data_IF_472868688766
#
_entry.id   IF_472868688766
#
_cell.length_a   1.000
_cell.length_b   1.000
_cell.length_c   1.000
_cell.angle_alpha   90.00
_cell.angle_beta   90.00
_cell.angle_gamma   90.00
#
_symmetry.space_group_name_H-M   'P 1'
#
loop_
_entity.id
_entity.type
_entity.pdbx_description
1 polymer ?
#
# COMPACT_ATOMS: atom_id res chain seq x y z
N UNK A 1 4.36 15.69 -18.87
CA UNK A 1 4.93 17.07 -18.33
C UNK A 1 6.71 17.05 -18.23
N UNK A 2 7.24 15.65 -17.93
CA UNK A 2 8.10 15.40 -18.23
C UNK A 2 8.61 15.66 -19.54
N UNK A 3 8.47 14.92 -20.50
CA UNK A 3 8.68 15.63 -21.71
C UNK A 3 8.92 17.13 -22.23
N UNK A 4 7.84 17.96 -21.33
CA UNK A 4 8.01 18.96 -22.05
C UNK A 4 8.98 20.00 -21.19
N UNK A 5 8.85 19.55 -19.93
CA UNK A 5 9.50 20.56 -18.66
C UNK A 5 11.05 19.91 -18.15
N UNK A 6 11.24 18.79 -18.68
CA UNK A 6 12.61 18.25 -18.51
C UNK A 6 12.60 17.07 -17.68
N UNK A 7 13.51 16.60 -17.17
CA UNK A 7 14.02 15.29 -15.84
C UNK A 7 14.04 16.07 -14.55
N UNK A 8 13.70 16.79 -13.95
CA UNK A 8 13.38 17.66 -12.77
C UNK A 8 12.27 19.07 -13.10
N UNK A 9 11.27 19.46 -12.52
CA UNK A 9 10.47 20.43 -12.84
C UNK A 9 9.53 20.12 -12.01
N UNK A 10 8.71 21.82 -11.38
CA UNK A 10 7.71 22.46 -10.28
C UNK A 10 6.63 22.36 -9.99
N UNK A 11 5.99 21.98 -9.81
CA UNK A 11 4.38 22.09 -9.79
C UNK A 11 3.51 22.36 -8.91
N UNK A 12 2.85 23.67 -8.76
CA UNK A 12 2.65 24.32 -7.44
C UNK A 12 1.21 24.09 -7.37
N UNK A 13 0.55 23.69 -6.89
CA UNK A 13 -0.84 23.09 -6.45
C UNK A 13 -1.52 23.91 -5.00
N UNK A 14 -2.21 25.15 -5.43
CA UNK A 14 -2.41 26.51 -4.69
C UNK A 14 -0.87 26.83 -3.56
N UNK A 15 -0.77 25.91 -2.77
CA UNK A 15 0.06 26.52 -1.88
C UNK A 15 0.92 25.09 -1.67
N UNK A 16 0.73 24.16 -2.06
CA UNK A 16 1.59 22.90 -2.15
C UNK A 16 2.44 22.93 -3.28
N UNK A 17 4.07 22.85 -2.91
CA UNK A 17 5.16 22.53 -3.90
C UNK A 17 5.06 21.15 -3.93
N UNK A 18 5.19 20.53 -5.40
CA UNK A 18 5.03 19.63 -5.92
C UNK A 18 6.76 19.39 -6.87
N UNK A 19 7.53 18.39 -6.54
CA UNK A 19 8.66 18.24 -7.42
C UNK A 19 8.78 16.68 -7.95
N UNK A 20 8.81 17.00 -9.20
CA UNK A 20 9.08 15.64 -10.03
C UNK A 20 9.94 15.21 -10.59
N UNK A 21 10.46 14.32 -10.14
CA UNK A 21 12.36 13.44 -10.48
C UNK A 21 11.86 12.06 -11.64
N UNK A 22 12.15 12.46 -12.85
CA UNK A 22 11.88 11.34 -14.02
C UNK A 22 13.31 11.24 -14.55
N UNK A 23 13.95 11.07 -13.88
CA UNK A 23 15.38 9.75 -14.37
C UNK A 23 16.32 9.13 -13.75
N UNK A 24 16.56 8.08 -13.44
CA UNK A 24 17.62 7.12 -12.62
C UNK A 24 18.55 8.10 -11.88
N UNK A 25 19.49 9.11 -12.36
CA UNK A 25 19.94 9.74 -12.08
C UNK A 25 19.32 10.86 -10.42
N UNK A 26 18.01 11.13 -11.15
CA UNK A 26 17.43 12.23 -9.76
C UNK A 26 16.88 10.99 -8.56
N UNK A 27 16.47 10.06 -9.49
CA UNK A 27 15.61 8.99 -8.03
C UNK A 27 17.14 8.02 -7.13
N UNK A 28 18.16 8.05 -8.16
CA UNK A 28 19.37 7.71 -6.86
C UNK A 28 19.47 8.93 -6.21
N UNK A 29 19.69 10.05 -6.23
CA UNK A 29 19.86 11.14 -5.64
C UNK A 29 18.60 11.36 -4.15
N UNK A 30 17.54 11.12 -4.38
CA UNK A 30 16.35 11.12 -3.69
C UNK A 30 16.30 10.43 -2.69
N UNK A 31 16.43 8.58 -3.50
CA UNK A 31 15.96 7.76 -2.79
C UNK A 31 17.32 7.03 -1.94
N UNK A 32 18.53 7.63 -1.98
CA UNK A 32 19.90 6.68 -1.90
C UNK A 32 20.48 8.09 -1.61
N UNK A 33 21.87 8.94 -2.74
CA UNK A 33 22.68 10.08 -1.95
C UNK A 33 21.67 11.32 -0.90
N UNK A 34 20.84 11.39 -1.28
CA UNK A 34 20.23 12.57 -0.02
C UNK A 34 18.93 11.52 0.27
N UNK A 35 18.79 10.18 0.95
CA UNK A 35 17.86 9.21 1.10
C UNK A 35 17.44 10.00 2.76
N UNK A 36 18.37 10.79 3.94
CA UNK A 36 17.67 11.69 4.90
C UNK A 36 16.77 12.56 4.42
N UNK A 37 17.89 13.30 3.93
CA UNK A 37 17.20 14.94 3.26
C UNK A 37 15.65 14.77 3.13
N UNK A 38 15.39 13.64 1.86
CA UNK A 38 14.25 13.43 1.12
C UNK A 38 13.33 11.97 1.90
N UNK A 39 13.95 12.02 2.50
CA UNK A 39 13.27 10.53 3.90
C UNK A 39 11.77 10.78 4.76
N UNK A 40 11.51 12.18 4.16
CA UNK A 40 10.26 12.12 5.54
C UNK A 40 9.03 11.92 4.50
N UNK A 41 7.75 12.19 4.86
CA UNK A 41 6.71 11.66 3.91
C UNK A 41 6.01 13.14 4.26
N UNK A 42 5.75 13.33 3.15
CA UNK A 42 4.25 14.30 3.24
C UNK A 42 2.87 13.60 3.84
N UNK A 43 2.07 14.98 4.03
CA UNK A 43 0.65 14.87 5.14
C UNK A 43 0.05 15.63 4.88
N UNK A 44 -1.67 15.27 4.80
CA UNK A 44 -2.37 16.28 4.64
C UNK A 44 -3.69 15.94 6.06
N UNK A 45 -4.32 16.77 6.34
CA UNK A 45 -5.59 16.67 7.49
C UNK A 45 -5.74 15.36 7.04
N UNK A 46 -6.14 14.79 5.94
CA UNK A 46 -6.91 13.31 5.62
C UNK A 46 -5.90 12.53 6.26
N UNK A 47 -4.91 12.19 5.96
CA UNK A 47 -3.92 11.45 6.46
C UNK A 47 -3.43 11.61 7.81
N UNK A 48 -3.40 12.91 8.58
CA UNK A 48 -3.33 12.96 9.69
C UNK A 48 -4.22 12.30 10.44
N UNK A 49 -5.00 12.13 10.49
CA UNK A 49 -6.42 11.54 10.95
C UNK A 49 -6.06 10.08 11.05
N UNK A 50 -6.03 9.13 9.80
CA UNK A 50 -5.92 8.31 10.10
C UNK A 50 -4.25 7.54 9.88
N UNK A 51 -3.20 8.35 10.40
CA UNK A 51 -2.08 7.76 10.97
C UNK A 51 -1.48 8.51 12.54
N UNK A 52 -2.78 9.04 13.01
CA UNK A 52 -2.22 10.03 13.92
C UNK A 52 -1.30 10.66 14.17
N UNK A 53 -1.54 11.43 13.25
CA UNK A 53 -0.52 12.71 12.85
C UNK A 53 1.64 11.95 12.71
N UNK A 54 0.85 11.05 12.21
CA UNK A 54 2.31 10.06 10.95
C UNK A 54 2.75 9.51 12.52
N UNK A 55 1.93 8.69 13.61
CA UNK A 55 2.40 7.63 14.89
C UNK A 55 2.80 6.60 13.90
N UNK A 56 2.09 6.52 12.55
CA UNK A 56 2.24 5.06 12.04
C UNK A 56 3.50 4.98 11.37
N UNK A 57 4.07 4.06 10.26
CA UNK A 57 5.24 3.56 10.22
C UNK A 57 5.56 3.78 8.53
N UNK A 58 4.09 4.08 7.65
CA UNK A 58 4.65 4.48 6.30
C UNK A 58 4.68 5.92 6.40
N UNK A 59 4.11 6.69 6.60
CA UNK A 59 3.19 8.64 6.34
C UNK A 59 3.97 9.46 7.41
N UNK A 60 5.40 8.80 8.76
CA UNK A 60 5.82 9.40 9.34
C UNK A 60 7.68 10.21 8.65
N UNK A 61 7.68 11.49 9.32
CA UNK A 61 8.78 12.05 9.50
C UNK A 61 9.78 11.32 9.91
N UNK A 62 11.16 11.15 8.87
CA UNK A 62 12.49 10.61 8.68
C UNK A 62 12.85 11.49 10.85
N UNK A 63 13.09 10.61 11.63
CA UNK A 63 13.58 10.68 13.08
C UNK A 63 13.61 9.56 13.83
N UNK A 64 13.41 9.43 14.90
CA UNK A 64 13.64 7.77 15.60
C UNK A 64 12.65 7.40 15.98
N UNK A 65 11.20 7.85 15.82
CA UNK A 65 9.93 7.36 15.43
C UNK A 65 9.98 6.84 14.62
N UNK A 66 10.64 6.81 13.16
CA UNK A 66 10.27 5.83 11.97
C UNK A 66 11.47 5.12 12.23
N UNK A 67 12.93 5.02 12.77
CA UNK A 67 13.64 4.19 13.31
C UNK A 67 13.20 3.01 14.39
N UNK A 68 12.84 3.79 14.54
CA UNK A 68 12.38 2.59 16.32
C UNK A 68 11.12 1.63 15.37
N UNK A 69 9.98 2.50 14.82
CA UNK A 69 9.11 1.48 14.20
C UNK A 69 9.60 0.35 13.08
N UNK A 70 10.31 0.73 12.13
CA UNK A 70 11.38 0.18 11.28
C UNK A 70 12.19 -1.03 11.84
N UNK A 71 12.92 -0.70 13.10
CA UNK A 71 13.52 -1.67 13.67
C UNK A 71 12.79 -2.99 14.50
N UNK A 72 11.48 -2.57 15.19
CA UNK A 72 10.46 -3.46 15.39
C UNK A 72 9.91 -4.42 13.96
N UNK A 73 9.60 -3.70 13.29
CA UNK A 73 8.88 -4.16 12.26
C UNK A 73 9.64 -5.44 11.08
N UNK A 74 11.05 -5.00 11.55
CA UNK A 74 12.11 -5.96 10.64
C UNK A 74 11.77 -7.85 11.23
N UNK A 75 12.05 -7.90 12.06
CA UNK A 75 12.43 -9.42 12.35
C UNK A 75 10.76 -10.19 12.23
N UNK A 76 9.36 -9.37 12.80
CA UNK A 76 8.32 -10.49 12.60
C UNK A 76 7.79 -10.34 11.18
N UNK A 77 8.22 -9.13 10.08
CA UNK A 77 7.58 -9.04 9.01
C UNK A 77 8.92 -9.15 7.44
N UNK A 78 10.21 -8.91 7.87
CA UNK A 78 10.71 -8.60 6.90
C UNK A 78 12.21 -9.13 7.03
N UNK A 79 11.70 -10.64 7.38
CA UNK A 79 13.28 -11.54 7.12
C UNK A 79 13.11 -12.64 6.40
N UNK A 80 13.62 -13.42 5.83
CA UNK A 80 14.27 -14.65 4.74
C UNK A 80 13.45 -15.84 6.38
N UNK A 81 13.42 -15.79 7.21
CA UNK A 81 12.71 -16.41 8.28
C UNK A 81 11.46 -16.42 8.08
N UNK A 82 10.97 -15.56 7.90
CA UNK A 82 9.40 -15.11 7.99
C UNK A 82 8.68 -15.73 6.48
N UNK A 83 9.97 -15.63 5.04
CA UNK A 83 9.63 -16.36 4.30
C UNK A 83 9.34 -17.66 4.56
N UNK A 84 10.39 -18.47 5.15
CA UNK A 84 10.46 -19.80 4.84
C UNK A 84 9.37 -20.21 6.04
N UNK A 85 8.90 -19.64 7.22
CA UNK A 85 7.54 -19.69 8.23
C UNK A 85 6.73 -20.03 7.07
N UNK A 86 6.29 -19.22 6.19
CA UNK A 86 4.98 -18.46 5.77
C UNK A 86 5.10 -19.02 4.32
N UNK A 87 5.99 -19.98 3.18
CA UNK A 87 5.98 -20.04 2.03
C UNK A 87 4.69 -20.80 1.78
N UNK A 88 4.66 -21.96 2.77
CA UNK A 88 4.04 -22.88 2.14
C UNK A 88 2.45 -22.45 2.74
N UNK A 89 2.02 -21.70 3.55
CA UNK A 89 1.23 -21.04 3.34
C UNK A 89 0.05 -20.45 2.13
N UNK A 90 1.50 -19.72 1.61
CA UNK A 90 1.45 -18.93 0.16
C UNK A 90 1.22 -19.91 -1.24
N UNK A 91 1.56 -20.49 -0.59
CA UNK A 91 1.70 -22.02 -1.96
C UNK A 91 0.79 -22.76 -1.72
N UNK A 92 -0.34 -22.98 -0.60
CA UNK A 92 -1.33 -23.38 -1.09
C UNK A 92 -2.60 -22.62 -0.87
N UNK A 93 -2.62 -21.06 -0.82
CA UNK A 93 -3.40 -20.25 -1.10
C UNK A 93 -3.46 -19.99 -2.32
N UNK A 94 -2.32 -20.47 -3.25
CA UNK A 94 -1.82 -20.19 -4.92
C UNK A 94 -3.04 -21.32 -5.26
N UNK A 95 -2.50 -22.66 -4.86
CA UNK A 95 -2.99 -23.55 -5.02
C UNK A 95 -4.44 -23.81 -5.36
N UNK A 96 -5.16 -23.23 -4.18
CA UNK A 96 -6.74 -22.89 -3.81
C UNK A 96 -7.90 -21.72 -4.64
N UNK A 97 -6.27 -20.84 -5.76
CA UNK A 97 -7.17 -20.18 -6.19
C UNK A 97 -6.77 -20.47 -7.59
N UNK A 98 -6.29 -21.72 -8.12
CA UNK A 98 -5.97 -22.47 -9.31
C UNK A 98 -7.18 -23.54 -9.10
N UNK A 99 -7.75 -23.82 -8.17
CA UNK A 99 -8.69 -24.85 -7.94
C UNK A 99 -9.83 -24.44 -7.98
N UNK A 100 -10.28 -23.43 -7.52
CA UNK A 100 -11.40 -22.46 -7.74
C UNK A 100 -11.67 -22.47 -9.19
N UNK A 101 -10.50 -21.85 -9.60
CA UNK A 101 -10.78 -20.93 -10.87
C UNK A 101 -11.21 -22.34 -11.64
N UNK A 102 -10.14 -23.11 -11.92
CA UNK A 102 -10.57 -24.79 -12.55
C UNK A 102 -12.11 -25.30 -12.49
N UNK A 103 -12.70 -25.38 -10.71
CA UNK A 103 -14.00 -25.94 -10.61
C UNK A 103 -15.16 -24.63 -11.47
N UNK A 104 -14.82 -23.16 -11.61
CA UNK A 104 -15.95 -22.62 -12.10
C UNK A 104 -15.86 -22.80 -13.70
N UNK A 105 -17.38 -23.04 -14.47
CA UNK A 105 -17.85 -23.15 -15.77
C UNK A 105 -17.38 -21.90 -16.69
N UNK A 106 -17.49 -21.12 -16.07
CA UNK A 106 -17.61 -19.56 -16.63
C UNK A 106 -15.95 -19.36 -16.90
N UNK A 107 -15.31 -19.91 -16.36
CA UNK A 107 -13.67 -19.81 -16.50
C UNK A 107 -13.53 -20.50 -17.35
N UNK A 108 -13.45 -21.20 -17.69
CA UNK A 108 -13.62 -21.83 -19.06
C UNK A 108 -14.12 -21.32 -20.24
N UNK A 109 -15.07 -20.44 -19.97
CA UNK A 109 -16.03 -19.90 -20.93
C UNK A 109 -16.02 -18.69 -21.27
N UNK A 110 -16.84 -17.85 -20.77
CA UNK A 110 -16.93 -16.41 -20.78
C UNK A 110 -15.68 -15.46 -20.18
N UNK A 111 -14.88 -16.20 -19.05
CA UNK A 111 -14.24 -15.69 -18.34
C UNK A 111 -13.94 -15.27 -17.28
N UNK A 112 -13.10 -15.06 -16.02
CA UNK A 112 -13.93 -15.06 -14.88
C UNK A 112 -12.93 -13.41 -14.46
N UNK A 113 -13.89 -12.46 -14.09
CA UNK A 113 -12.85 -11.41 -12.80
C UNK A 113 -11.92 -12.15 -11.91
N UNK A 114 -10.38 -12.68 -12.72
CA UNK A 114 -9.84 -13.48 -11.64
C UNK A 114 -9.15 -12.43 -10.36
N UNK A 115 -9.25 -11.26 -10.39
CA UNK A 115 -9.22 -9.95 -8.99
C UNK A 115 -9.36 -10.63 -8.19
N UNK A 116 -10.78 -10.75 -8.46
CA UNK A 116 -11.73 -10.81 -7.15
C UNK A 116 -11.21 -12.24 -5.85
N UNK A 117 -11.05 -13.54 -6.77
CA UNK A 117 -10.34 -14.08 -5.97
C UNK A 117 -8.57 -14.31 -5.82
N UNK A 118 -8.18 -13.33 -6.36
CA UNK A 118 -6.81 -12.60 -5.82
C UNK A 118 -6.93 -12.15 -4.83
N UNK A 119 -7.52 -11.32 -4.52
CA UNK A 119 -7.79 -10.43 -3.49
C UNK A 119 -8.07 -10.87 -2.36
N UNK A 120 -9.07 -11.98 -2.27
CA UNK A 120 -8.98 -13.56 -1.07
C UNK A 120 -7.65 -14.00 -0.71
N UNK A 121 -7.10 -13.85 -1.71
CA UNK A 121 -5.68 -14.88 -1.49
C UNK A 121 -4.59 -14.24 -0.90
N UNK A 122 -4.39 -12.54 -1.53
CA UNK A 122 -3.55 -11.54 -0.90
C UNK A 122 -4.06 -11.25 0.69
N UNK A 123 -5.17 -11.17 0.77
CA UNK A 123 -5.62 -11.54 2.56
C UNK A 123 -5.16 -12.51 3.19
N UNK A 124 -5.64 -13.34 2.70
CA UNK A 124 -5.17 -14.79 3.08
C UNK A 124 -3.87 -14.27 3.64
N UNK A 125 -2.86 -14.28 2.50
CA UNK A 125 -1.39 -14.43 2.94
C UNK A 125 -0.91 -13.10 3.71
N UNK A 126 -1.24 -12.00 3.63
CA UNK A 126 -1.00 -11.01 4.77
C UNK A 126 -1.97 -11.07 6.32
N UNK A 127 -3.12 -11.65 6.52
CA UNK A 127 -3.01 -12.02 7.75
C UNK A 127 -2.98 -13.61 8.26
N UNK A 128 -2.37 -14.39 7.54
CA UNK A 128 -1.32 -15.64 8.22
C UNK A 128 -0.34 -15.01 8.72
N UNK A 129 0.09 -13.67 7.84
CA UNK A 129 1.61 -13.04 8.42
C UNK A 129 1.58 -12.74 9.76
N UNK A 130 0.49 -11.98 9.83
CA UNK A 130 -0.13 -10.83 11.05
C UNK A 130 -0.70 -11.72 12.33
N UNK A 131 -1.25 -12.35 11.99
CA UNK A 131 -2.58 -12.84 12.99
C UNK A 131 -2.72 -14.24 12.96
N UNK A 132 -1.98 -15.02 11.98
CA UNK A 132 -2.49 -16.90 11.51
C UNK A 132 -2.97 -17.02 11.45
N UNK A 133 -4.30 -16.22 10.77
CA UNK A 133 -5.43 -16.35 10.04
C UNK A 133 -5.48 -16.17 8.74
N UNK A 134 -6.93 -17.19 8.44
CA UNK A 134 -7.76 -16.92 6.99
C UNK A 134 -8.81 -16.72 7.09
N UNK A 135 -9.24 -16.18 6.11
CA UNK A 135 -10.68 -15.85 5.48
C UNK A 135 -11.22 -17.28 4.79
N UNK A 136 -12.65 -17.57 4.91
CA UNK A 136 -12.54 -19.16 4.31
C UNK A 136 -12.73 -19.50 2.81
N UNK A 137 -13.69 -18.10 2.53
CA UNK A 137 -14.38 -17.82 0.78
C UNK A 137 -14.51 -16.25 1.17
N UNK A 138 -14.96 -15.89 -0.49
CA UNK A 138 -15.19 -14.78 -1.08
C UNK A 138 -16.41 -14.13 -0.39
N UNK A 139 -17.36 -14.93 0.10
CA UNK A 139 -18.62 -14.83 0.81
C UNK A 139 -18.37 -14.64 2.28
N UNK A 140 -16.59 -14.48 2.72
CA UNK A 140 -16.99 -14.54 4.21
C UNK A 140 -17.54 -13.48 5.00
N UNK A 141 -18.22 -13.16 5.68
CA UNK A 141 -18.71 -12.15 6.26
C UNK A 141 -17.48 -11.06 6.75
N UNK A 142 -16.61 -11.72 7.69
CA UNK A 142 -15.55 -10.58 8.09
C UNK A 142 -14.81 -10.40 6.95
N UNK A 143 -14.54 -11.15 6.03
CA UNK A 143 -13.90 -10.87 4.87
C UNK A 143 -14.19 -9.91 3.86
N UNK A 144 -15.43 -9.64 3.74
CA UNK A 144 -16.62 -8.49 3.11
C UNK A 144 -16.31 -7.48 3.79
N UNK A 145 -16.65 -7.46 5.47
CA UNK A 145 -16.37 -6.47 6.31
C UNK A 145 -15.09 -6.04 6.02
N UNK A 146 -14.17 -6.36 5.98
CA UNK A 146 -12.70 -5.43 6.40
C UNK A 146 -12.72 -5.03 4.81
N UNK A 147 -12.63 -5.86 3.73
CA UNK A 147 -12.07 -5.44 2.67
C UNK A 147 -13.66 -3.66 2.26
N UNK A 148 -14.23 -3.65 2.52
CA UNK A 148 -15.38 -2.74 1.97
C UNK A 148 -14.73 -1.07 3.46
N UNK A 149 -14.20 -1.70 4.52
CA UNK A 149 -13.52 -0.74 5.38
C UNK A 149 -12.49 -0.37 4.80
N UNK A 150 -11.29 -1.20 4.24
CA UNK A 150 -10.11 -0.50 3.76
C UNK A 150 -10.12 0.16 2.28
N UNK A 151 -11.42 -0.51 1.69
CA UNK A 151 -11.78 0.08 0.37
C UNK A 151 -12.28 1.71 0.74
N UNK A 152 -12.84 2.25 1.80
CA UNK A 152 -13.41 3.13 1.82
C UNK A 152 -12.39 4.38 2.48
N UNK A 153 -11.89 3.30 3.58
CA UNK A 153 -10.20 4.09 3.94
C UNK A 153 -9.18 4.99 2.77
N UNK A 154 -9.36 3.63 2.18
CA UNK A 154 -8.46 4.16 0.46
C UNK A 154 -8.91 5.05 -0.22
N UNK A 155 -10.55 5.58 -0.32
CA UNK A 155 -11.10 6.27 -1.20
C UNK A 155 -11.13 7.81 -0.59
N UNK A 156 -11.57 7.73 0.75
CA UNK A 156 -11.48 8.94 1.22
C UNK A 156 -9.69 9.27 1.70
N UNK A 157 -8.81 8.96 1.48
CA UNK A 157 -7.71 9.46 1.57
C UNK A 157 -7.23 9.57 -0.13
N UNK A 158 -7.86 9.25 -0.95
CA UNK A 158 -7.53 9.43 -2.41
C UNK A 158 -8.24 10.21 -3.29
N UNK A 159 -9.40 10.69 -3.13
CA UNK A 159 -10.67 11.54 -3.35
C UNK A 159 -10.39 12.95 -3.41
N UNK A 160 -10.87 13.77 -4.59
CA UNK A 160 -10.32 14.82 -4.88
C UNK A 160 -11.12 16.17 -3.76
N UNK A 161 -12.32 15.64 -3.25
CA UNK A 161 -12.99 16.23 -3.01
C UNK A 161 -12.62 17.12 -1.88
N UNK A 162 -11.21 16.63 -0.91
CA UNK A 162 -10.67 17.45 0.17
C UNK A 162 -9.49 18.31 -0.45
N UNK A 163 -9.49 18.09 -1.82
CA UNK A 163 -7.77 18.92 -2.14
C UNK A 163 -8.05 20.21 -2.15
N UNK A 164 -9.11 21.42 -2.21
CA UNK A 164 -9.56 22.52 -1.83
C UNK A 164 -8.95 22.82 -0.51
N UNK A 165 -9.35 22.46 0.37
CA UNK A 165 -8.76 22.49 1.58
C UNK A 165 -7.36 22.35 2.17
N UNK A 166 -7.03 21.69 1.21
CA UNK A 166 -5.45 21.18 1.36
C UNK A 166 -4.62 22.31 0.38
N UNK A 167 -4.93 22.59 -0.77
CA UNK A 167 -4.11 23.47 -1.56
C UNK A 167 -4.39 25.26 -1.35
N UNK A 168 -5.73 25.12 -0.41
CA UNK A 168 -6.53 26.77 -0.33
C UNK A 168 -6.45 26.72 0.93
N UNK A 169 -5.11 26.25 2.04
CA UNK A 169 -5.96 26.85 3.24
C UNK A 169 -6.25 28.16 3.38
N UNK A 170 -7.47 28.66 4.17
CA UNK A 170 -7.81 29.53 5.03
C UNK A 170 -7.08 29.99 6.10
#
# INVERSE_FOLDING_TARGET
LAKKFGDIFLLRMGQRNLVVVSSPDLSKEVLHTQGVEFGSRTRNVVFDIFTGKGQDMVFTVYGEHWRKMRRIMTVPFFTNKVVQQYRYGWEDEAAKVVEDVKKNPEAATNGIVLRRRLQLMMYNNMYRIMFDRRFESEEDPLFNKLKALNGERSRLAQSFDYNYGDFIPI
#
